data_IF_557428118718
#
_entry.id   IF_557428118718
#
_cell.length_a   1.000
_cell.length_b   1.000
_cell.length_c   1.000
_cell.angle_alpha   90.00
_cell.angle_beta   90.00
_cell.angle_gamma   90.00
#
_symmetry.space_group_name_H-M   'P 1'
#
loop_
_entity.id
_entity.type
_entity.pdbx_description
1 polymer ?
#
# COMPACT_ATOMS: atom_id res chain seq x y z
N UNK A 1 -48.38 -53.13 30.56
CA UNK A 1 -47.23 -51.85 29.93
C UNK A 1 -48.06 -50.53 28.93
N UNK A 2 -48.32 -49.62 30.00
CA UNK A 2 -49.02 -48.63 29.09
C UNK A 2 -48.70 -47.98 28.17
N UNK A 3 -49.26 -47.61 27.02
CA UNK A 3 -48.29 -46.79 25.73
C UNK A 3 -49.17 -45.90 25.79
N UNK A 4 -48.39 -44.59 26.49
CA UNK A 4 -48.86 -43.70 26.62
C UNK A 4 -47.28 -42.68 27.10
N UNK A 5 -47.07 -42.12 26.52
CA UNK A 5 -46.27 -41.04 26.70
C UNK A 5 -45.41 -40.32 25.13
N UNK A 6 -45.71 -40.31 24.22
CA UNK A 6 -44.87 -39.62 23.24
C UNK A 6 -46.31 -38.58 22.25
N UNK A 7 -46.54 -37.72 23.08
CA UNK A 7 -47.64 -36.84 22.60
C UNK A 7 -46.69 -35.15 23.00
N UNK A 8 -45.41 -34.64 22.27
CA UNK A 8 -44.96 -33.78 22.47
C UNK A 8 -43.90 -32.80 21.29
N UNK A 9 -43.69 -33.69 20.91
CA UNK A 9 -42.74 -32.72 19.36
C UNK A 9 -43.95 -32.47 18.40
N UNK A 10 -44.54 -30.90 18.52
CA UNK A 10 -45.17 -29.77 17.62
C UNK A 10 -43.82 -29.90 16.79
N UNK A 11 -44.00 -30.45 15.44
CA UNK A 11 -43.00 -29.87 14.59
C UNK A 11 -43.77 -28.82 14.11
N UNK A 12 -43.52 -27.66 14.31
CA UNK A 12 -44.06 -25.95 14.10
C UNK A 12 -44.47 -26.14 12.07
N UNK A 13 -45.74 -26.67 11.73
CA UNK A 13 -46.34 -26.41 10.56
C UNK A 13 -47.08 -24.75 10.27
N UNK A 14 -45.84 -24.20 10.35
CA UNK A 14 -46.11 -22.68 9.53
C UNK A 14 -45.37 -22.72 8.57
N UNK A 15 -45.63 -23.59 7.50
CA UNK A 15 -45.17 -22.79 5.36
C UNK A 15 -44.89 -21.00 5.93
N UNK A 16 -43.79 -20.47 5.76
CA UNK A 16 -43.11 -19.64 5.51
C UNK A 16 -44.36 -18.35 4.78
N UNK A 17 -44.83 -17.67 5.79
CA UNK A 17 -45.97 -17.05 5.11
C UNK A 17 -45.57 -16.62 3.67
N UNK A 18 -46.83 -17.00 3.02
CA UNK A 18 -46.14 -16.48 1.30
C UNK A 18 -45.71 -14.91 0.82
N UNK A 19 -46.72 -14.28 1.86
CA UNK A 19 -46.37 -12.82 1.29
C UNK A 19 -44.88 -12.30 1.91
N UNK A 20 -44.17 -13.03 2.79
CA UNK A 20 -43.26 -12.67 2.87
C UNK A 20 -41.91 -13.38 1.91
N UNK A 21 -42.19 -14.64 1.74
CA UNK A 21 -41.56 -15.47 0.75
C UNK A 21 -41.54 -14.54 -1.03
N UNK A 22 -43.09 -14.12 -0.69
CA UNK A 22 -42.78 -12.91 -2.36
C UNK A 22 -42.04 -12.00 -2.27
N UNK A 23 -42.49 -11.17 -1.07
CA UNK A 23 -41.30 -9.59 -0.94
C UNK A 23 -40.06 -10.48 -0.74
N UNK A 24 -39.51 -11.17 -0.09
CA UNK A 24 -38.36 -11.49 -0.51
C UNK A 24 -37.57 -11.74 -1.90
N UNK A 25 -38.38 -12.22 -2.34
CA UNK A 25 -38.25 -12.46 -4.19
C UNK A 25 -38.22 -11.28 -4.64
N UNK A 26 -39.24 -10.39 -4.82
CA UNK A 26 -38.96 -9.15 -5.12
C UNK A 26 -38.09 -8.20 -4.81
N UNK A 27 -37.29 -8.49 -3.48
CA UNK A 27 -36.49 -7.52 -3.17
C UNK A 27 -35.00 -7.78 -3.98
N UNK A 28 -34.42 -9.04 -3.65
CA UNK A 28 -33.73 -10.16 -4.73
C UNK A 28 -33.73 -9.57 -6.44
N UNK A 29 -34.73 -9.94 -6.82
CA UNK A 29 -35.19 -9.47 -8.18
C UNK A 29 -34.67 -7.94 -8.60
N UNK A 30 -34.97 -6.98 -7.80
CA UNK A 30 -34.85 -5.66 -7.71
C UNK A 30 -33.06 -5.27 -7.35
N UNK A 31 -32.89 -5.93 -6.19
CA UNK A 31 -31.02 -6.27 -6.24
C UNK A 31 -30.08 -6.06 -7.76
N UNK A 32 -30.89 -7.61 -8.28
CA UNK A 32 -30.39 -8.02 -9.43
C UNK A 32 -30.34 -6.80 -10.69
N UNK A 33 -31.91 -6.33 -10.91
CA UNK A 33 -31.75 -5.64 -11.76
C UNK A 33 -31.05 -3.88 -10.93
N UNK A 34 -30.64 -3.35 -9.91
CA UNK A 34 -29.82 -2.17 -9.58
C UNK A 34 -28.28 -3.35 -10.22
N UNK A 35 -27.85 -4.11 -10.08
CA UNK A 35 -26.48 -4.89 -10.29
C UNK A 35 -26.36 -4.63 -11.78
N UNK A 36 -27.38 -5.16 -12.71
CA UNK A 36 -27.47 -5.17 -14.08
C UNK A 36 -27.31 -3.98 -14.44
N UNK A 37 -27.79 -2.70 -13.96
CA UNK A 37 -28.04 -1.42 -14.81
C UNK A 37 -26.52 -0.98 -14.13
N UNK A 38 -25.83 -0.94 -13.07
CA UNK A 38 -24.78 -0.84 -13.33
C UNK A 38 -23.66 -0.76 -13.85
N UNK A 39 -23.80 -2.77 -13.95
CA UNK A 39 -23.10 -3.11 -15.17
C UNK A 39 -23.10 -2.46 -16.29
N UNK A 40 -24.00 -2.19 -17.03
CA UNK A 40 -24.30 -1.44 -18.18
C UNK A 40 -24.01 0.10 -18.08
N UNK A 41 -23.99 0.62 -17.49
CA UNK A 41 -23.12 2.21 -17.48
C UNK A 41 -21.83 2.06 -17.68
N UNK A 42 -21.10 1.04 -17.54
CA UNK A 42 -19.25 0.54 -17.90
C UNK A 42 -19.45 0.28 -19.55
N UNK A 43 -20.71 -0.38 -19.59
CA UNK A 43 -20.69 -0.92 -20.97
C UNK A 43 -19.72 0.06 -22.30
N UNK A 44 -20.36 1.28 -22.17
CA UNK A 44 -19.52 2.29 -23.23
C UNK A 44 -18.56 2.65 -22.60
N UNK A 45 -17.79 2.80 -21.47
CA UNK A 45 -16.36 2.38 -21.45
C UNK A 45 -15.41 1.65 -22.00
N UNK A 46 -15.98 0.40 -21.98
CA UNK A 46 -15.39 -0.96 -22.45
C UNK A 46 -15.69 -1.07 -23.94
N UNK A 47 -16.84 -0.76 -24.44
CA UNK A 47 -16.28 -0.44 -26.19
C UNK A 47 -15.77 0.54 -26.80
N UNK A 48 -15.51 1.94 -25.86
CA UNK A 48 -14.85 2.38 -26.24
C UNK A 48 -13.36 2.27 -26.74
N UNK A 49 -12.71 0.87 -25.15
CA UNK A 49 -11.57 0.65 -24.61
C UNK A 49 -11.18 -0.56 -26.31
N UNK A 50 -12.25 -0.66 -26.65
CA UNK A 50 -12.28 -2.12 -28.21
C UNK A 50 -11.47 -0.96 -29.04
N UNK A 51 -11.75 -0.08 -29.45
CA UNK A 51 -11.51 1.69 -30.80
C UNK A 51 -9.89 2.05 -29.96
N UNK A 52 -9.71 1.42 -28.96
CA UNK A 52 -8.59 2.27 -28.45
C UNK A 52 -7.67 1.82 -26.92
N UNK A 53 -6.86 1.77 -26.87
CA UNK A 53 -6.73 0.97 -25.61
C UNK A 53 -7.11 2.07 -24.11
N UNK A 54 -7.57 1.20 -23.30
CA UNK A 54 -8.52 1.93 -22.12
C UNK A 54 -7.38 2.94 -21.30
N UNK A 55 -7.17 3.63 -20.46
CA UNK A 55 -6.95 4.47 -20.03
C UNK A 55 -6.67 3.57 -18.64
N UNK A 56 -5.36 3.32 -17.68
CA UNK A 56 -5.75 2.57 -16.14
C UNK A 56 -6.87 2.99 -15.58
N UNK A 57 -6.80 4.80 -15.29
CA UNK A 57 -7.72 4.79 -14.88
C UNK A 57 -9.43 4.55 -15.07
N UNK A 58 -9.88 4.37 -16.07
CA UNK A 58 -10.71 3.89 -17.03
C UNK A 58 -11.09 2.46 -16.22
N UNK A 59 -10.13 1.79 -16.86
CA UNK A 59 -10.11 0.36 -16.21
C UNK A 59 -10.58 0.17 -14.64
N UNK A 60 -9.70 1.02 -13.53
CA UNK A 60 -9.82 1.03 -12.31
C UNK A 60 -11.37 1.17 -11.83
N UNK A 61 -11.97 2.49 -12.61
CA UNK A 61 -13.13 2.78 -12.31
C UNK A 61 -14.17 1.84 -12.76
N UNK A 62 -14.10 1.24 -13.70
CA UNK A 62 -14.60 -0.25 -14.14
C UNK A 62 -14.69 -1.61 -13.26
N UNK A 63 -13.20 -1.81 -12.75
CA UNK A 63 -13.04 -2.90 -11.39
C UNK A 63 -14.01 -2.43 -10.67
N UNK A 64 -13.54 -1.42 -9.73
CA UNK A 64 -13.85 -0.68 -8.75
C UNK A 64 -15.55 -0.66 -8.85
N UNK A 65 -16.34 -0.72 -10.05
CA UNK A 65 -17.89 -0.97 -10.04
C UNK A 65 -18.35 -2.16 -10.47
N UNK A 66 -17.45 -3.23 -10.97
CA UNK A 66 -17.48 -4.82 -10.99
C UNK A 66 -17.48 -4.94 -9.21
N UNK A 67 -16.67 -4.71 -8.24
CA UNK A 67 -16.44 -5.21 -6.79
C UNK A 67 -17.67 -4.67 -6.51
N UNK A 68 -18.67 -3.49 -6.55
CA UNK A 68 -19.73 -3.21 -6.25
C UNK A 68 -20.51 -3.88 -6.48
N UNK A 69 -20.68 -4.63 -7.71
CA UNK A 69 -21.58 -5.36 -7.96
C UNK A 69 -21.78 -6.55 -7.34
N UNK A 70 -20.65 -7.43 -7.43
CA UNK A 70 -20.60 -8.96 -6.36
C UNK A 70 -20.53 -8.34 -5.00
N UNK A 71 -20.12 -7.13 -4.52
CA UNK A 71 -20.71 -6.86 -3.27
C UNK A 71 -22.28 -6.58 -2.67
N UNK A 72 -22.63 -6.13 -3.37
CA UNK A 72 -24.15 -6.29 -3.48
C UNK A 72 -25.27 -7.58 -3.68
N UNK A 73 -24.08 -8.39 -4.42
CA UNK A 73 -25.14 -9.52 -4.78
C UNK A 73 -24.71 -10.78 -3.16
N UNK A 74 -23.87 -10.73 -2.72
CA UNK A 74 -22.98 -12.02 -1.92
C UNK A 74 -24.44 -11.79 -0.65
N UNK A 75 -25.07 -10.81 -0.46
CA UNK A 75 -26.28 -10.88 0.34
C UNK A 75 -27.26 -11.45 -0.15
N UNK A 76 -27.35 -13.18 -0.13
CA UNK A 76 -28.67 -13.75 -0.68
C UNK A 76 -28.11 -14.70 -1.09
N UNK A 77 -26.93 -15.20 -1.37
CA UNK A 77 -26.49 -16.46 -2.25
C UNK A 77 -25.67 -17.27 -1.44
N UNK A 78 -25.87 -19.32 -2.29
CA UNK A 78 -25.24 -19.65 -1.55
C UNK A 78 -23.72 -20.10 -1.86
N UNK A 79 -23.30 -19.34 -3.52
CA UNK A 79 -22.02 -19.05 -3.93
C UNK A 79 -21.07 -18.29 -2.87
N UNK A 80 -21.62 -17.65 -2.26
CA UNK A 80 -20.95 -16.69 -1.57
C UNK A 80 -19.27 -16.28 -1.41
N UNK A 81 -18.67 -17.93 -1.32
CA UNK A 81 -17.18 -17.73 -1.29
C UNK A 81 -16.29 -17.61 -2.97
N UNK A 82 -17.22 -18.03 -3.96
CA UNK A 82 -17.04 -17.71 -5.34
C UNK A 82 -17.37 -16.21 -5.67
N UNK A 83 -18.07 -15.71 -4.99
CA UNK A 83 -18.73 -13.90 -5.44
C UNK A 83 -17.04 -13.25 -4.87
N UNK A 84 -17.03 -13.16 -2.98
CA UNK A 84 -15.58 -13.08 -2.23
C UNK A 84 -14.54 -12.87 -2.80
N UNK A 85 -14.45 -14.30 -3.56
CA UNK A 85 -12.96 -14.75 -4.60
C UNK A 85 -12.63 -13.74 -5.29
N UNK A 86 -14.00 -13.80 -6.24
CA UNK A 86 -13.94 -12.63 -7.33
C UNK A 86 -13.70 -11.56 -7.24
N UNK A 87 -14.51 -11.01 -6.27
CA UNK A 87 -14.36 -9.39 -5.74
C UNK A 87 -12.76 -9.39 -5.34
N UNK A 88 -12.45 -10.07 -4.77
CA UNK A 88 -11.04 -9.68 -4.10
C UNK A 88 -9.97 -9.63 -5.33
N UNK A 89 -10.54 -11.14 -6.58
CA UNK A 89 -9.54 -10.47 -7.74
C UNK A 89 -9.60 -9.16 -8.38
N UNK A 90 -10.76 -8.79 -8.25
CA UNK A 90 -11.07 -7.60 -9.46
C UNK A 90 -10.48 -6.40 -8.39
N UNK A 91 -10.18 -6.29 -7.08
CA UNK A 91 -9.84 -5.57 -6.46
C UNK A 91 -8.52 -5.49 -6.51
N UNK A 92 -7.74 -6.88 -6.48
CA UNK A 92 -6.23 -6.92 -6.81
C UNK A 92 -5.91 -6.36 -8.57
N UNK A 93 -6.82 -6.36 -9.59
CA UNK A 93 -6.76 -6.10 -10.53
C UNK A 93 -6.42 -4.04 -10.89
N UNK A 94 -7.95 -3.34 -9.97
CA UNK A 94 -8.18 -2.47 -9.76
C UNK A 94 -6.66 -1.49 -9.11
N UNK A 95 -5.86 -2.05 -7.97
CA UNK A 95 -4.75 -1.67 -7.41
C UNK A 95 -3.41 -1.84 -8.08
N UNK A 96 -3.59 -2.59 -9.05
CA UNK A 96 -2.16 -2.68 -10.26
C UNK A 96 -2.58 -1.60 -11.10
N UNK A 97 -3.72 -1.49 -11.32
CA UNK A 97 -3.78 -0.24 -12.39
C UNK A 97 -3.54 1.01 -12.05
N UNK A 98 -4.04 1.19 -10.67
CA UNK A 98 -3.54 2.52 -9.71
C UNK A 98 -2.13 2.27 -9.68
N UNK A 99 -1.53 1.49 -9.22
CA UNK A 99 -0.20 1.20 -8.83
C UNK A 99 0.71 1.81 -10.23
N UNK A 100 0.03 1.24 -11.30
CA UNK A 100 1.22 1.17 -12.99
C UNK A 100 0.52 2.82 -13.25
N UNK A 101 -1.01 3.37 -12.74
CA UNK A 101 -1.05 4.70 -13.34
C UNK A 101 -0.30 5.77 -12.48
N UNK A 102 0.00 5.33 -10.79
CA UNK A 102 0.65 6.37 -10.11
C UNK A 102 2.13 6.26 -9.72
N UNK A 103 2.45 5.02 -10.56
CA UNK A 103 3.84 5.24 -11.12
C UNK A 103 4.57 6.52 -12.01
N UNK A 104 3.55 6.86 -13.29
CA UNK A 104 4.05 7.91 -13.99
C UNK A 104 3.25 9.24 -14.05
N UNK A 105 2.29 9.36 -12.99
CA UNK A 105 1.95 10.74 -12.73
C UNK A 105 3.12 11.67 -11.91
N UNK A 106 3.51 11.03 -11.55
CA UNK A 106 4.61 11.72 -10.08
C UNK A 106 3.89 12.34 -8.49
N UNK A 107 4.36 13.03 -8.12
CA UNK A 107 3.54 13.73 -6.77
C UNK A 107 3.00 12.82 -5.96
N UNK A 108 2.11 12.82 -5.18
CA UNK A 108 1.70 12.00 -4.08
C UNK A 108 1.23 10.58 -4.82
N UNK A 109 1.19 10.29 -6.27
CA UNK A 109 0.37 9.07 -6.40
C UNK A 109 1.88 8.28 -6.67
N UNK A 110 2.68 8.52 -7.26
CA UNK A 110 3.95 8.09 -7.22
C UNK A 110 5.07 7.49 -6.01
N UNK A 111 4.53 8.70 -4.90
CA UNK A 111 5.20 8.43 -3.54
C UNK A 111 4.26 6.54 -2.77
N UNK A 112 3.16 7.13 -3.01
CA UNK A 112 2.00 6.03 -2.44
C UNK A 112 2.52 4.42 -2.63
N UNK A 113 2.86 4.99 -4.57
CA UNK A 113 2.96 3.28 -4.86
C UNK A 113 4.28 2.75 -4.80
N UNK A 114 5.14 3.68 -4.49
CA UNK A 114 6.26 3.42 -4.20
C UNK A 114 6.10 2.64 -2.46
N UNK A 115 5.67 3.38 -1.99
CA UNK A 115 5.30 3.03 -0.14
C UNK A 115 4.31 1.28 -0.46
N UNK A 116 3.45 1.10 -1.24
CA UNK A 116 2.71 -0.17 -1.33
C UNK A 116 3.86 -1.12 -1.96
N UNK A 117 5.26 -0.92 -2.97
CA UNK A 117 6.04 -1.98 -3.60
C UNK A 117 6.98 -1.87 -2.03
N UNK A 118 7.35 -1.25 -1.60
CA UNK A 118 8.36 -1.73 -0.69
C UNK A 118 7.72 -2.24 0.79
N UNK A 119 6.19 -1.88 0.87
CA UNK A 119 5.77 -2.93 1.51
C UNK A 119 5.47 -4.57 1.49
N UNK A 120 5.06 -4.58 0.72
CA UNK A 120 5.05 -5.66 -0.08
C UNK A 120 6.22 -6.83 -0.08
N UNK A 121 7.22 -5.96 -0.62
CA UNK A 121 8.86 -6.40 -0.34
C UNK A 121 8.85 -6.65 0.63
N UNK A 122 9.10 -5.83 2.05
CA UNK A 122 9.08 -6.28 3.35
C UNK A 122 8.36 -7.31 3.90
N UNK A 123 6.87 -7.79 3.58
CA UNK A 123 6.44 -8.74 3.68
C UNK A 123 6.89 -10.07 3.24
N UNK A 124 7.58 -10.00 2.51
CA UNK A 124 7.97 -11.56 1.71
C UNK A 124 9.27 -12.03 2.61
N UNK A 125 8.88 -13.02 3.11
CA UNK A 125 9.49 -14.01 4.03
C UNK A 125 9.26 -13.67 5.62
N UNK A 126 8.51 -12.65 5.49
CA UNK A 126 7.81 -12.33 6.82
C UNK A 126 8.50 -11.16 7.64
N UNK A 127 8.15 -10.60 8.29
CA UNK A 127 8.84 -9.74 9.20
C UNK A 127 9.97 -9.89 9.97
N UNK A 128 11.23 -9.45 9.91
CA UNK A 128 12.06 -9.68 10.18
C UNK A 128 12.25 -8.05 11.40
N UNK A 129 13.11 -8.50 13.05
CA UNK A 129 13.25 -7.84 13.99
C UNK A 129 13.28 -6.26 13.32
N UNK A 130 14.49 -6.28 12.53
CA UNK A 130 15.34 -5.18 11.82
C UNK A 130 14.39 -3.98 11.06
N UNK A 131 13.74 -5.19 10.27
CA UNK A 131 12.62 -4.24 9.44
C UNK A 131 11.40 -3.85 10.31
N UNK A 132 10.96 -3.77 11.25
CA UNK A 132 9.85 -3.39 11.86
C UNK A 132 10.59 -1.80 12.36
N UNK A 133 11.50 -1.31 11.91
CA UNK A 133 11.52 -0.41 11.88
C UNK A 133 11.49 0.71 10.41
N UNK A 134 11.82 0.22 9.30
CA UNK A 134 11.25 -0.04 7.63
C UNK A 134 9.84 0.62 7.89
N UNK A 135 9.42 -0.46 8.24
CA UNK A 135 7.63 -0.26 7.96
C UNK A 135 6.87 0.47 9.23
N UNK A 136 7.93 1.50 10.02
CA UNK A 136 7.15 2.13 10.83
C UNK A 136 7.56 3.14 9.94
N UNK A 137 8.70 3.36 9.32
CA UNK A 137 8.75 4.74 8.51
C UNK A 137 7.41 4.61 7.79
N UNK A 138 6.98 3.56 6.90
CA UNK A 138 6.12 3.69 6.11
C UNK A 138 4.40 3.86 6.47
N UNK A 139 4.13 3.63 7.70
CA UNK A 139 2.69 4.17 8.26
C UNK A 139 3.19 5.78 8.58
N UNK A 140 4.51 6.15 9.31
CA UNK A 140 4.88 7.96 9.23
C UNK A 140 4.17 8.56 7.70
N UNK A 141 5.06 7.87 6.74
CA UNK A 141 5.13 8.14 5.33
C UNK A 141 3.46 8.36 4.88
N UNK A 142 2.84 7.44 4.91
CA UNK A 142 1.46 6.97 4.54
C UNK A 142 0.43 8.20 5.31
N UNK A 143 0.69 8.40 6.60
CA UNK A 143 -0.17 9.43 7.57
C UNK A 143 0.85 11.08 6.84
N UNK A 144 1.76 11.33 6.59
CA UNK A 144 1.86 12.52 5.65
C UNK A 144 1.53 12.91 4.65
N UNK A 145 1.25 12.10 3.75
CA UNK A 145 0.67 12.40 2.52
C UNK A 145 -1.41 12.04 2.67
N UNK A 146 -1.96 11.16 3.56
CA UNK A 146 -3.29 11.21 3.92
C UNK A 146 -3.57 11.47 5.57
N UNK A 147 -2.98 12.74 6.27
CA UNK A 147 -3.69 12.85 7.48
C UNK A 147 -5.09 12.87 7.50
N UNK A 148 -5.82 13.45 6.55
CA UNK A 148 -7.42 13.52 6.36
C UNK A 148 -7.70 11.86 6.46
N UNK A 149 -7.35 11.09 6.07
CA UNK A 149 -8.27 9.62 5.61
C UNK A 149 -7.74 8.80 7.17
N UNK A 150 -7.02 9.04 7.57
CA UNK A 150 -7.14 8.67 9.35
C UNK A 150 -7.55 9.67 10.19
N UNK A 151 -8.14 10.58 10.06
CA UNK A 151 -8.81 11.55 10.70
C UNK A 151 -7.19 12.58 12.04
N UNK A 152 -6.26 12.09 11.08
CA UNK A 152 -4.70 12.09 11.61
C UNK A 152 -3.92 13.69 11.87
N UNK A 153 -5.08 14.78 11.00
CA UNK A 153 -4.67 16.24 10.78
C UNK A 153 -3.59 16.97 12.10
N UNK A 154 -4.61 16.92 12.82
CA UNK A 154 -4.22 17.64 14.47
C UNK A 154 -3.17 17.05 14.93
N UNK A 155 -3.02 16.07 14.55
CA UNK A 155 -2.20 14.61 15.44
C UNK A 155 -0.67 14.87 14.83
N UNK A 156 -0.88 14.73 13.29
CA UNK A 156 0.37 14.69 12.60
C UNK A 156 0.68 16.18 12.58
N UNK A 157 -0.08 17.45 12.72
CA UNK A 157 0.24 18.99 12.74
C UNK A 157 1.40 19.01 14.17
N UNK A 158 1.02 18.49 14.92
CA UNK A 158 1.35 18.37 16.57
C UNK A 158 2.97 17.87 16.53
N UNK A 159 2.84 16.95 16.05
CA UNK A 159 3.99 15.35 15.98
C UNK A 159 5.14 15.61 14.65
N UNK A 160 4.94 16.69 14.06
CA UNK A 160 6.23 16.52 12.59
C UNK A 160 7.71 16.86 12.77
N UNK A 161 7.65 17.55 13.67
CA UNK A 161 9.22 17.40 14.36
C UNK A 161 9.67 16.19 14.69
N UNK A 162 8.96 15.00 15.90
CA UNK A 162 9.27 13.94 16.36
C UNK A 162 9.39 13.43 14.69
N UNK A 163 8.82 12.74 14.11
CA UNK A 163 8.40 12.47 12.97
C UNK A 163 9.60 12.52 12.01
N UNK A 164 9.61 14.03 11.28
CA UNK A 164 11.43 14.23 11.04
C UNK A 164 12.25 13.75 11.36
N UNK A 165 12.47 13.37 12.79
CA UNK A 165 14.11 13.01 13.25
C UNK A 165 13.46 11.72 13.37
N UNK A 166 12.48 11.16 13.41
CA UNK A 166 12.29 9.29 13.53
C UNK A 166 12.74 8.47 12.34
N UNK A 167 12.36 9.35 11.09
CA UNK A 167 12.13 9.27 9.53
C UNK A 167 13.81 9.43 8.84
N UNK A 168 14.58 10.00 9.74
CA UNK A 168 16.21 10.77 9.37
C UNK A 168 16.96 9.54 9.97
N UNK A 169 16.50 9.23 11.42
CA UNK A 169 17.53 8.32 12.18
C UNK A 169 17.18 7.03 12.63
N UNK A 170 15.97 6.64 12.39
CA UNK A 170 15.58 4.82 12.02
C UNK A 170 15.58 4.37 10.91
N UNK A 171 15.40 3.10 11.21
CA UNK A 171 15.39 1.91 9.88
C UNK A 171 16.62 1.60 8.88
N UNK A 172 16.67 1.02 8.32
CA UNK A 172 17.88 0.36 7.70
C UNK A 172 19.08 1.28 6.72
N UNK A 173 20.34 1.24 7.03
CA UNK A 173 21.25 2.46 6.58
C UNK A 173 20.90 3.89 7.26
N UNK A 174 19.70 4.26 7.98
CA UNK A 174 19.85 5.17 8.76
C UNK A 174 20.47 5.92 9.98
N UNK A 175 20.66 5.01 11.03
CA UNK A 175 21.06 5.05 12.04
C UNK A 175 21.81 6.48 12.40
N UNK A 176 21.79 7.05 12.97
CA UNK A 176 22.22 8.58 13.31
C UNK A 176 21.39 9.32 14.72
N UNK A 177 22.29 9.82 15.64
CA UNK A 177 22.36 10.00 16.90
C UNK A 177 22.20 11.77 16.66
N UNK A 178 21.37 12.54 17.07
CA UNK A 178 21.26 13.86 16.75
C UNK A 178 20.68 14.77 17.92
N UNK A 179 20.14 15.47 17.94
CA UNK A 179 20.25 17.16 19.53
C UNK A 179 19.44 16.08 20.72
N UNK A 180 19.99 16.94 21.56
CA UNK A 180 19.63 16.55 22.94
C UNK A 180 18.06 15.60 23.30
N UNK A 181 17.09 15.72 22.49
CA UNK A 181 15.95 14.81 22.47
C UNK A 181 15.87 13.42 21.71
N UNK A 182 17.20 13.42 20.57
CA UNK A 182 17.76 12.21 19.91
C UNK A 182 18.66 11.55 20.31
N UNK A 183 19.76 11.77 21.01
CA UNK A 183 21.50 11.77 21.44
C UNK A 183 21.38 10.24 21.64
N UNK A 184 20.40 9.54 21.81
CA UNK A 184 20.14 8.06 22.60
C UNK A 184 19.43 7.58 21.91
N UNK A 185 19.60 5.87 21.70
CA UNK A 185 18.71 4.67 21.40
C UNK A 185 17.33 4.86 22.05
N UNK A 186 17.46 5.19 23.10
CA UNK A 186 16.30 5.28 24.15
C UNK A 186 15.46 6.26 23.45
N UNK A 187 16.05 7.52 24.01
CA UNK A 187 15.28 8.32 23.46
C UNK A 187 14.49 8.21 21.72
N UNK A 188 15.17 7.91 20.66
CA UNK A 188 14.80 7.57 19.49
C UNK A 188 13.87 6.38 19.68
N UNK A 189 13.55 5.31 20.74
CA UNK A 189 13.03 4.08 20.81
C UNK A 189 11.67 5.02 21.28
N UNK A 190 11.85 5.64 22.68
CA UNK A 190 10.96 6.41 23.69
C UNK A 190 9.68 7.18 22.57
N UNK A 191 10.46 8.02 21.48
CA UNK A 191 9.65 8.80 20.79
C UNK A 191 8.68 8.17 20.04
N UNK A 192 9.36 7.32 18.82
CA UNK A 192 9.11 5.98 18.44
C UNK A 192 8.01 5.53 18.79
N UNK A 193 8.07 5.33 19.59
CA UNK A 193 6.57 4.45 20.77
C UNK A 193 5.36 5.41 20.96
N UNK A 194 5.59 6.66 21.37
CA UNK A 194 4.86 7.42 21.30
C UNK A 194 4.10 7.36 20.13
N UNK A 195 5.02 8.18 18.84
CA UNK A 195 4.23 8.27 17.59
C UNK A 195 3.40 6.60 17.14
N UNK A 196 3.89 5.70 17.61
CA UNK A 196 2.97 5.10 17.16
C UNK A 196 1.89 4.21 18.25
N UNK A 197 1.85 4.42 19.54
CA UNK A 197 0.89 4.91 20.42
C UNK A 197 -0.16 6.25 19.99
N UNK A 198 0.11 6.74 19.77
CA UNK A 198 -0.42 8.20 18.95
C UNK A 198 -1.40 8.10 17.83
N UNK A 199 -0.75 7.02 17.22
CA UNK A 199 -1.20 6.31 15.88
C UNK A 199 -2.66 5.44 16.10
N UNK A 200 -2.46 4.90 17.24
CA UNK A 200 -3.15 3.60 17.86
C UNK A 200 -4.45 4.19 18.63
N UNK A 201 -4.12 5.51 19.61
CA UNK A 201 -4.88 5.60 19.94
C UNK A 201 -6.29 6.97 19.09
N UNK A 202 -5.77 7.17 18.03
CA UNK A 202 -6.54 8.56 17.51
C UNK A 202 -7.08 8.15 15.97
N UNK A 203 -6.14 7.39 14.74
CA UNK A 203 -6.42 6.74 13.99
C UNK A 203 -7.63 6.27 13.86
N UNK A 204 -8.49 6.45 12.56
CA UNK A 204 -9.57 5.32 11.95
C UNK A 204 -9.00 5.00 10.50
N UNK A 205 -8.35 3.41 10.77
CA UNK A 205 -7.88 2.75 9.69
C UNK A 205 -8.63 2.45 9.13
N UNK A 206 -8.97 2.28 8.33
CA UNK A 206 -10.04 1.55 6.62
C UNK A 206 -9.43 0.83 6.75
N UNK A 207 -10.37 -0.68 6.56
CA UNK A 207 -9.67 -2.10 6.14
C UNK A 207 -9.03 -1.98 4.58
N UNK A 208 -7.72 -2.57 5.03
CA UNK A 208 -6.98 -2.62 3.40
C UNK A 208 -6.30 -1.67 3.50
N UNK A 209 -6.43 -0.67 3.93
CA UNK A 209 -6.08 0.59 3.62
C UNK A 209 -4.34 0.42 4.06
N UNK A 210 -2.87 1.44 3.65
CA UNK A 210 -1.77 1.14 3.82
C UNK A 210 -1.60 1.15 5.25
N UNK A 211 -1.99 2.28 6.14
CA UNK A 211 -1.57 2.31 7.44
C UNK A 211 -2.35 1.05 8.05
N UNK A 212 -3.43 0.54 7.52
CA UNK A 212 -4.05 -0.64 8.70
C UNK A 212 -3.90 -1.74 8.20
N UNK A 213 -2.80 -1.98 6.86
CA UNK A 213 -1.79 -3.15 6.75
C UNK A 213 -0.63 -3.07 7.44
N UNK A 214 0.29 -2.09 7.52
CA UNK A 214 1.47 -1.96 8.18
C UNK A 214 1.23 -2.11 9.85
N UNK A 215 0.49 -1.18 10.33
CA UNK A 215 0.09 -1.44 11.51
C UNK A 215 -0.46 -3.14 12.19
N UNK A 216 -1.03 -3.33 11.03
CA UNK A 216 -1.52 -5.00 11.42
C UNK A 216 0.12 -6.01 11.44
N UNK A 217 0.83 -5.51 10.83
CA UNK A 217 1.89 -6.28 10.41
C UNK A 217 2.82 -5.94 11.71
N UNK A 218 2.92 -4.55 12.02
CA UNK A 218 3.48 -3.72 13.37
C UNK A 218 2.93 -5.11 14.57
N UNK A 219 1.67 -4.98 14.87
CA UNK A 219 1.01 -5.69 15.89
C UNK A 219 1.12 -7.19 16.23
N UNK A 220 1.52 -7.59 14.81
CA UNK A 220 1.73 -9.21 14.65
C UNK A 220 3.06 -9.42 15.00
N UNK A 221 3.58 -8.68 15.00
CA UNK A 221 5.60 -8.28 14.84
C UNK A 221 5.51 -8.23 16.63
N UNK A 222 4.55 -7.87 17.52
CA UNK A 222 4.83 -7.80 18.91
C UNK A 222 4.93 -6.12 19.03
N UNK A 223 4.20 -5.34 18.08
CA UNK A 223 4.01 -3.97 18.25
C UNK A 223 4.74 -3.16 18.97
N UNK A 224 4.11 -1.53 19.38
CA UNK A 224 5.09 -0.74 19.66
C UNK A 224 6.18 -1.29 20.99
N UNK A 225 5.73 -2.15 21.40
CA UNK A 225 6.93 -2.36 22.62
C UNK A 225 8.08 -3.48 22.16
N UNK A 226 8.02 -4.01 21.06
CA UNK A 226 8.78 -4.92 20.53
C UNK A 226 9.93 -4.17 19.09
N UNK A 227 9.01 -2.67 18.76
CA UNK A 227 9.96 -1.67 17.98
C UNK A 227 11.02 -0.77 18.78
N UNK A 228 10.42 -0.33 20.11
CA UNK A 228 10.83 0.13 21.03
C UNK A 228 12.33 -0.56 21.57
N UNK A 229 12.06 -2.08 21.73
CA UNK A 229 13.03 -2.84 21.90
C UNK A 229 14.13 -2.69 20.74
N UNK A 230 13.87 -2.90 19.69
CA UNK A 230 14.37 -2.91 18.43
C UNK A 230 15.47 -1.94 18.68
N UNK A 231 14.66 -0.86 18.36
CA UNK A 231 15.64 0.67 18.13
C UNK A 231 16.80 0.41 19.69
N UNK A 232 15.80 0.33 21.09
CA UNK A 232 16.77 0.57 22.11
C UNK A 232 17.90 -0.49 22.34
N UNK A 233 17.68 -1.59 21.95
CA UNK A 233 18.68 -2.79 22.43
C UNK A 233 19.38 -3.34 20.95
N UNK A 234 19.34 -2.73 20.11
CA UNK A 234 20.01 -2.74 18.45
C UNK A 234 20.83 -1.85 17.52
N UNK A 235 20.52 -0.85 17.94
CA UNK A 235 20.68 0.25 17.19
C UNK A 235 22.43 0.73 16.69
N UNK A 236 22.92 -0.27 17.23
CA UNK A 236 24.35 -0.41 16.44
C UNK A 236 24.68 -1.85 15.98
N UNK A 237 23.75 -2.39 15.89
CA UNK A 237 24.15 -3.77 14.52
C UNK A 237 24.37 -3.04 13.04
N UNK A 238 24.80 -3.43 12.80
CA UNK A 238 25.35 -3.67 11.44
C UNK A 238 24.36 -3.09 10.39
N UNK A 239 23.15 -3.47 10.03
CA UNK A 239 22.03 -2.85 9.65
C UNK A 239 21.70 -1.46 9.50
N UNK A 240 21.92 -1.04 10.51
CA UNK A 240 22.04 0.93 10.82
C UNK A 240 22.78 1.41 10.10
N UNK A 241 23.77 0.95 9.29
CA UNK A 241 25.13 2.03 9.65
C UNK A 241 25.53 1.95 7.77
N UNK A 242 24.84 2.63 6.90
CA UNK A 242 24.89 2.48 5.79
C UNK A 242 26.63 3.78 5.34
N UNK A 243 26.34 4.52 5.89
CA UNK A 243 27.90 5.55 5.49
C UNK A 243 29.10 4.73 6.41
N UNK A 244 28.82 4.05 7.25
CA UNK A 244 30.24 2.67 7.48
C UNK A 244 30.19 1.39 6.61
N UNK A 245 29.14 1.22 5.96
CA UNK A 245 29.40 0.30 5.02
C UNK A 245 29.15 -0.90 5.25
N UNK A 246 28.23 -0.68 6.97
CA UNK A 246 27.98 -2.36 7.29
C UNK A 246 26.68 -2.21 6.46
N UNK A 247 25.31 -1.87 6.90
CA UNK A 247 24.71 -1.82 6.30
C UNK A 247 24.13 -2.87 5.27
N UNK A 248 23.54 -3.80 4.83
CA UNK A 248 23.12 -4.03 3.01
C UNK A 248 21.91 -3.78 2.62
N UNK A 249 20.83 -2.88 3.62
CA UNK A 249 20.03 -1.71 2.78
C UNK A 249 19.83 -0.50 3.14
N UNK A 250 18.53 -0.11 2.49
CA UNK A 250 18.26 1.14 2.82
C UNK A 250 17.26 1.37 2.96
N UNK A 251 16.49 2.03 4.53
CA UNK A 251 15.02 2.36 4.68
C UNK A 251 14.35 3.24 3.52
N UNK A 252 12.98 2.91 3.67
CA UNK A 252 12.06 3.40 2.81
C UNK A 252 12.19 4.84 2.22
N UNK A 253 12.54 6.01 3.82
CA UNK A 253 13.04 7.28 3.68
C UNK A 253 13.99 7.01 2.77
N UNK A 254 15.13 6.76 2.98
CA UNK A 254 16.30 7.10 2.11
C UNK A 254 16.38 6.09 0.42
N UNK A 255 15.17 5.19 0.31
CA UNK A 255 14.77 4.76 -1.12
C UNK A 255 14.66 5.77 -1.86
N UNK A 256 13.53 6.49 -1.26
CA UNK A 256 12.73 7.75 -2.04
C UNK A 256 13.21 8.83 -2.42
N UNK A 257 14.27 9.21 -1.32
CA UNK A 257 15.20 10.51 -1.57
C UNK A 257 16.19 9.72 -3.12
N UNK A 258 17.02 8.61 -2.58
CA UNK A 258 17.40 8.00 -3.98
C UNK A 258 17.11 8.18 -4.91
N UNK A 259 15.27 7.43 -5.09
CA UNK A 259 14.64 7.90 -6.54
C UNK A 259 14.52 8.85 -6.67
N UNK A 260 13.92 9.33 -5.94
CA UNK A 260 13.47 10.90 -6.43
C UNK A 260 14.44 11.74 -6.85
N UNK A 261 16.19 11.86 -6.64
CA UNK A 261 17.12 12.24 -7.16
C UNK A 261 17.55 11.80 -8.61
N UNK A 262 17.63 10.64 -9.00
CA UNK A 262 17.77 9.55 -9.72
C UNK A 262 16.73 9.69 -10.87
N UNK A 263 15.14 9.88 -10.72
CA UNK A 263 14.64 10.31 -11.64
C UNK A 263 14.58 11.77 -11.98
N UNK A 264 14.68 12.28 -11.18
CA UNK A 264 14.81 14.13 -11.45
C UNK A 264 16.01 14.13 -12.60
N UNK A 265 16.75 13.23 -12.68
CA UNK A 265 18.13 13.45 -13.07
C UNK A 265 17.98 12.19 -14.18
N UNK A 266 17.20 11.14 -14.75
CA UNK A 266 16.82 10.16 -15.73
C UNK A 266 15.71 9.94 -15.71
N UNK A 267 14.60 10.68 -16.17
CA UNK A 267 13.10 10.46 -16.15
C UNK A 267 12.63 9.07 -17.50
N UNK A 268 13.72 8.52 -17.89
CA UNK A 268 12.97 7.85 -18.59
C UNK A 268 13.40 6.23 -18.16
N UNK A 269 13.39 6.16 -16.66
CA UNK A 269 13.64 5.28 -15.94
C UNK A 269 12.82 4.11 -16.26
N UNK A 270 12.75 2.96 -16.69
CA UNK A 270 12.21 1.76 -17.02
C UNK A 270 11.10 1.24 -15.38
N UNK A 271 10.41 0.30 -15.31
CA UNK A 271 9.33 -0.18 -14.17
C UNK A 271 10.36 -1.18 -13.09
N UNK A 272 11.13 -1.94 -13.86
CA UNK A 272 12.33 -2.48 -13.37
C UNK A 272 13.33 -1.63 -12.79
N UNK A 273 13.77 -0.85 -13.59
CA UNK A 273 14.83 0.28 -13.18
C UNK A 273 14.13 1.15 -11.40
N UNK A 274 13.23 1.13 -11.48
CA UNK A 274 12.29 2.08 -10.63
C UNK A 274 12.23 0.98 -9.35
N UNK A 275 11.77 -0.17 -9.42
CA UNK A 275 11.48 -1.45 -8.11
C UNK A 275 13.18 -1.68 -7.86
N UNK A 276 13.86 -2.06 -8.60
CA UNK A 276 15.35 -2.31 -8.46
C UNK A 276 16.38 -0.85 -7.25
N UNK A 277 15.50 0.47 -7.27
CA UNK A 277 15.87 1.18 -6.30
C UNK A 277 15.14 0.77 -5.24
N UNK A 278 13.75 0.24 -5.08
CA UNK A 278 12.92 0.36 -4.17
C UNK A 278 12.84 -1.04 -3.49
N UNK A 279 13.62 -1.93 -4.00
CA UNK A 279 13.69 -3.20 -3.45
C UNK A 279 14.70 -4.10 -3.85
N UNK A 280 15.39 -3.16 -4.58
CA UNK A 280 17.08 -4.08 -5.06
C UNK A 280 17.94 -3.67 -3.70
N UNK A 281 19.17 -5.35 -3.59
CA UNK A 281 20.38 -4.66 -3.45
C UNK A 281 20.94 -3.83 -3.35
N UNK A 282 21.70 -3.62 -2.28
CA UNK A 282 22.79 -1.87 -2.20
C UNK A 282 23.58 -1.99 -3.04
N UNK A 283 24.13 -3.21 -3.68
CA UNK A 283 25.32 -3.63 -4.64
C UNK A 283 24.77 -3.35 -6.21
N UNK A 284 23.90 -3.77 -6.12
CA UNK A 284 22.54 -3.84 -7.80
C UNK A 284 22.20 -2.04 -7.72
N UNK A 285 22.01 -1.32 -6.72
CA UNK A 285 21.50 -0.20 -6.76
C UNK A 285 22.95 0.69 -7.09
N UNK A 286 23.87 0.66 -6.23
CA UNK A 286 25.03 1.05 -6.39
C UNK A 286 25.99 0.49 -7.95
N UNK A 287 25.79 -0.40 -8.42
CA UNK A 287 26.09 -0.77 -9.99
C UNK A 287 25.00 0.13 -10.97
N UNK A 288 23.91 0.34 -10.71
CA UNK A 288 22.59 0.92 -11.55
C UNK A 288 23.51 2.37 -11.59
N UNK A 289 23.21 3.17 -10.20
CA UNK A 289 24.23 4.71 -10.48
C UNK A 289 25.11 5.03 -11.19
N UNK A 290 26.11 4.22 -10.71
CA UNK A 290 27.70 3.98 -11.45
C UNK A 290 27.25 3.98 -13.10
N UNK A 291 26.86 3.12 -13.47
CA UNK A 291 26.31 2.40 -15.03
C UNK A 291 25.42 4.01 -15.81
N UNK A 292 24.40 4.64 -15.37
CA UNK A 292 23.99 5.67 -15.38
C UNK A 292 24.40 6.67 -15.62
N UNK A 293 25.02 7.63 -14.29
CA UNK A 293 25.49 8.64 -13.84
C UNK A 293 27.32 8.29 -14.07
N UNK A 294 27.88 7.36 -14.44
CA UNK A 294 29.33 7.08 -14.39
C UNK A 294 30.04 7.49 -12.91
N UNK A 295 31.22 8.83 -13.46
CA UNK A 295 32.21 8.86 -12.36
C UNK A 295 31.94 10.22 -10.93
N UNK A 296 31.80 10.14 -9.83
CA UNK A 296 31.74 11.06 -8.72
C UNK A 296 33.13 12.55 -8.95
N UNK A 297 33.17 13.56 -8.21
CA UNK A 297 34.07 14.38 -8.25
C UNK A 297 35.72 14.04 -7.57
N UNK A 298 35.34 12.62 -7.47
CA UNK A 298 37.14 12.19 -7.03
C UNK A 298 37.54 10.82 -8.27
N UNK A 299 36.63 10.48 -9.39
CA UNK A 299 37.06 9.96 -10.19
C UNK A 299 36.72 8.48 -10.02
N UNK A 300 35.83 8.50 -8.92
CA UNK A 300 35.79 7.33 -8.45
C UNK A 300 33.76 6.65 -9.30
N UNK A 301 33.66 5.65 -9.53
CA UNK A 301 32.57 5.47 -10.18
C UNK A 301 31.17 5.97 -8.61
N UNK A 302 30.11 6.58 -9.25
CA UNK A 302 28.89 7.04 -7.97
C UNK A 302 28.51 5.52 -7.35
N UNK A 303 28.37 5.61 -6.01
CA UNK A 303 27.37 5.30 -5.37
C UNK A 303 26.19 5.87 -5.09
N UNK A 304 24.99 4.78 -4.80
CA UNK A 304 24.24 5.58 -4.28
C UNK A 304 23.85 6.23 -2.93
N UNK A 305 25.22 6.24 -2.32
CA UNK A 305 25.59 7.12 -0.85
C UNK A 305 26.27 8.48 -1.66
N UNK A 306 27.19 8.53 -2.58
CA UNK A 306 27.82 9.62 -3.22
C UNK A 306 26.36 10.07 -4.24
N UNK A 307 25.94 9.22 -4.47
CA UNK A 307 25.09 10.39 -5.62
C UNK A 307 23.66 10.89 -4.82
N UNK A 308 23.56 10.65 -4.00
CA UNK A 308 22.60 11.06 -2.97
C UNK A 308 23.08 12.35 -2.10
N UNK A 309 24.21 12.23 -1.70
CA UNK A 309 24.98 13.59 -1.09
C UNK A 309 25.66 14.72 -1.96
N UNK A 310 25.34 13.86 -3.28
CA UNK A 310 26.48 15.33 -4.51
C UNK A 310 24.98 15.96 -4.79
N UNK A 311 23.64 15.46 -4.71
CA UNK A 311 22.35 15.99 -5.30
C UNK A 311 21.63 16.82 -4.11
N UNK A 312 21.52 15.92 -3.24
CA UNK A 312 20.59 16.35 -2.04
C UNK A 312 21.52 17.20 -0.62
N UNK A 313 20.24 17.61 0.43
CA UNK A 313 20.50 17.91 1.73
C UNK A 313 21.47 16.73 2.34
N UNK A 314 21.38 15.15 2.31
CA UNK A 314 21.67 14.83 2.71
C UNK A 314 23.72 14.54 2.77
N UNK A 315 24.06 14.38 3.98
CA UNK A 315 25.60 14.35 3.84
C UNK A 315 25.93 13.19 4.63
N UNK A 316 27.49 12.81 4.76
CA UNK A 316 27.82 11.50 5.77
C UNK A 316 28.44 12.77 6.62
N UNK A 317 28.23 12.86 7.98
CA UNK A 317 28.97 13.23 9.15
C UNK A 317 30.25 12.00 9.49
N UNK A 318 31.33 12.64 9.66
CA UNK A 318 32.29 11.67 9.94
C UNK A 318 32.57 12.17 11.87
N UNK A 319 33.33 11.43 12.06
CA UNK A 319 33.94 11.86 13.50
C UNK A 319 33.16 11.44 14.74
N UNK A 320 32.01 10.22 14.85
CA UNK A 320 31.08 9.89 15.68
C UNK A 320 31.57 8.76 16.80
N UNK A 321 31.20 8.77 17.42
CA UNK A 321 31.86 7.11 18.61
C UNK A 321 31.65 6.03 17.61
N UNK A 322 30.77 5.91 16.69
CA UNK A 322 30.32 4.50 16.27
C UNK A 322 30.45 4.82 14.80
N UNK A 323 31.70 5.61 14.07
CA UNK A 323 32.09 5.45 12.48
C UNK A 323 31.04 6.97 11.92
N UNK A 324 30.95 6.86 10.62
CA UNK A 324 30.37 7.62 9.80
C UNK A 324 29.10 7.79 9.90
N UNK A 325 27.99 8.58 9.81
CA UNK A 325 26.43 8.06 10.01
C UNK A 325 26.04 9.20 8.73
N UNK A 326 24.79 8.94 7.80
CA UNK A 326 23.92 9.78 7.20
C UNK A 326 23.37 10.75 7.99
N UNK A 327 23.12 11.72 7.50
CA UNK A 327 22.45 12.89 8.50
C UNK A 327 22.14 13.41 6.95
N UNK A 328 21.08 14.46 7.88
CA UNK A 328 20.13 15.66 7.03
C UNK A 328 21.12 17.31 7.11
N UNK A 329 21.22 17.77 6.58
CA UNK A 329 21.70 19.04 6.96
C UNK A 329 20.78 20.01 7.71
N UNK A 330 20.74 19.63 9.25
CA UNK A 330 19.68 20.25 9.59
C UNK A 330 19.46 19.71 11.15
N UNK A 331 18.39 19.66 11.80
CA UNK A 331 17.82 19.05 13.10
C UNK A 331 16.78 18.49 12.54
N UNK A 332 16.47 17.22 12.11
CA UNK A 332 15.51 16.61 11.33
C UNK A 332 15.61 16.96 10.07
N UNK A 333 14.77 15.62 8.99
CA UNK A 333 14.45 16.21 7.69
C UNK A 333 13.59 17.19 7.90
N UNK A 334 14.05 18.32 7.03
CA UNK A 334 13.14 19.79 6.61
C UNK A 334 12.09 19.63 6.65
N UNK A 335 10.88 19.87 7.03
CA UNK A 335 9.28 19.43 6.74
C UNK A 335 9.02 20.09 5.81
N UNK A 336 9.75 21.15 5.10
CA UNK A 336 9.03 21.72 4.10
C UNK A 336 9.56 20.62 2.89
N UNK A 337 10.74 20.57 3.05
CA UNK A 337 11.78 19.31 2.02
C UNK A 337 11.25 18.08 1.93
N UNK A 338 10.49 17.68 3.21
CA UNK A 338 9.46 16.29 3.28
C UNK A 338 8.52 16.76 2.38
N UNK A 339 7.67 17.90 2.60
CA UNK A 339 6.47 18.05 1.78
C UNK A 339 6.63 18.09 0.50
N UNK A 340 7.80 18.72 -0.40
CA UNK A 340 8.29 18.84 -1.34
C UNK A 340 8.68 17.25 -1.75
N UNK A 341 9.32 16.32 -1.31
CA UNK A 341 9.72 14.95 -1.24
C UNK A 341 8.28 14.65 -1.72
N UNK A 342 7.08 14.52 -1.34
CA UNK A 342 6.05 13.48 -1.62
C UNK A 342 4.98 14.69 -3.17
N UNK A 343 4.90 16.00 -3.04
CA UNK A 343 4.26 16.59 -3.46
C UNK A 343 4.72 17.05 -4.92
N UNK A 344 5.67 16.50 -4.94
CA UNK A 344 7.23 17.01 -6.47
C UNK A 344 7.51 15.80 -6.51
N UNK A 345 7.53 15.11 -6.19
CA UNK A 345 8.00 13.38 -6.61
C UNK A 345 8.34 13.57 -8.23
N UNK A 346 9.05 12.75 -8.65
CA UNK A 346 9.35 13.15 -10.15
C UNK A 346 8.44 11.69 -11.22
N UNK A 347 7.58 12.49 -12.09
CA UNK A 347 6.66 11.49 -12.97
C UNK A 347 7.69 10.65 -13.64
N UNK A 348 7.60 9.65 -14.06
CA UNK A 348 8.28 9.16 -15.70
C UNK A 348 7.40 8.98 -16.42
N UNK A 349 7.73 8.10 -17.42
CA UNK A 349 6.54 7.85 -18.90
C UNK A 349 6.47 6.55 -18.86
N UNK A 350 5.04 6.12 -19.20
CA UNK A 350 4.96 4.64 -19.38
C UNK A 350 6.10 3.63 -20.52
N UNK A 351 6.38 2.33 -20.26
CA UNK A 351 7.22 1.76 -20.77
C UNK A 351 5.95 1.30 -22.15
N UNK A 352 6.92 0.45 -23.13
CA UNK A 352 5.94 -0.36 -24.09
C UNK A 352 5.42 -1.57 -23.17
N UNK A 353 6.24 -1.83 -22.13
CA UNK A 353 5.71 -2.86 -21.45
C UNK A 353 4.56 -2.78 -20.43
N UNK A 354 4.44 -1.69 -19.54
CA UNK A 354 3.43 -1.43 -19.02
C UNK A 354 2.18 -1.09 -19.75
N UNK A 355 2.40 -0.48 -20.93
CA UNK A 355 1.07 -0.61 -22.27
C UNK A 355 0.59 -1.90 -22.53
N UNK A 356 1.74 -2.95 -22.67
CA UNK A 356 1.34 -4.38 -22.80
C UNK A 356 0.60 -4.94 -21.44
N UNK A 357 0.90 -4.34 -20.13
CA UNK A 357 0.65 -4.92 -18.89
C UNK A 357 -1.25 -4.36 -18.74
N UNK A 358 -1.15 -3.03 -19.26
CA UNK A 358 -2.88 -2.25 -19.01
C UNK A 358 -3.65 -2.86 -20.40
N UNK A 359 -3.28 -3.36 -21.01
CA UNK A 359 -4.23 -4.11 -21.76
C UNK A 359 -4.57 -5.60 -21.70
N UNK A 360 -3.40 -6.16 -21.19
CA UNK A 360 -3.55 -7.56 -20.45
C UNK A 360 -4.65 -7.38 -19.42
N UNK A 361 -4.14 -6.34 -18.34
CA UNK A 361 -5.61 -6.13 -17.37
C UNK A 361 -6.76 -6.01 -17.76
N UNK A 362 -6.90 -4.81 -18.91
CA UNK A 362 -8.00 -4.52 -19.73
C UNK A 362 -8.78 -5.44 -20.15
N UNK A 363 -8.20 -6.75 -20.56
CA UNK A 363 -8.91 -7.99 -21.13
C UNK A 363 -9.24 -8.48 -20.21
N UNK A 364 -8.59 -8.79 -18.92
CA UNK A 364 -9.06 -9.57 -17.81
C UNK A 364 -10.46 -9.04 -17.35
N UNK A 365 -10.57 -7.71 -17.04
CA UNK A 365 -11.42 -6.67 -16.63
C UNK A 365 -12.73 -6.65 -17.30
N UNK A 366 -12.54 -6.75 -18.74
CA UNK A 366 -13.76 -7.05 -19.88
C UNK A 366 -14.25 -8.64 -19.50
N UNK A 367 -13.41 -9.15 -19.46
CA UNK A 367 -13.82 -10.79 -19.19
C UNK A 367 -14.83 -10.66 -17.95
N UNK A 368 -14.03 -10.36 -16.60
CA UNK A 368 -14.71 -10.44 -15.47
C UNK A 368 -16.52 -9.68 -15.75
N UNK A 369 -16.60 -8.50 -16.49
CA UNK A 369 -17.52 -7.83 -16.55
C UNK A 369 -18.54 -9.03 -17.58
N UNK A 370 -18.42 -9.41 -18.42
CA UNK A 370 -19.24 -10.26 -18.90
C UNK A 370 -19.77 -12.17 -18.03
N UNK A 371 -18.52 -12.41 -17.60
CA UNK A 371 -18.65 -13.20 -16.74
C UNK A 371 -19.95 -12.65 -15.39
N UNK A 372 -19.93 -11.74 -14.82
CA UNK A 372 -20.62 -11.17 -14.11
C UNK A 372 -22.10 -10.76 -14.44
N UNK A 373 -22.21 -10.23 -15.73
CA UNK A 373 -24.06 -9.88 -16.35
C UNK A 373 -24.37 -11.44 -16.66
N UNK A 374 -23.41 -12.91 -17.01
CA UNK A 374 -24.08 -13.83 -17.11
C UNK A 374 -24.37 -14.67 -15.88
N UNK A 375 -23.54 -14.33 -14.67
CA UNK A 375 -23.98 -15.23 -13.75
C UNK A 375 -25.43 -14.27 -13.17
N UNK A 376 -25.42 -13.08 -13.51
CA UNK A 376 -26.76 -12.09 -13.11
C UNK A 376 -27.89 -12.02 -13.58
N UNK A 377 -27.74 -12.82 -15.10
CA UNK A 377 -28.45 -13.65 -16.35
C UNK A 377 -29.27 -14.99 -15.01
N UNK A 378 -28.01 -15.95 -14.71
CA UNK A 378 -28.46 -16.79 -13.89
C UNK A 378 -29.33 -17.16 -12.46
N UNK A 379 -28.72 -15.77 -11.80
CA UNK A 379 -29.87 -15.65 -11.15
C UNK A 379 -31.35 -15.30 -10.68
N UNK A 380 -31.17 -14.42 -12.06
CA UNK A 380 -32.32 -14.08 -12.44
C UNK A 380 -33.48 -15.04 -12.29
N UNK A 381 -32.78 -15.97 -13.78
CA UNK A 381 -33.81 -16.87 -14.06
C UNK A 381 -34.23 -17.87 -12.74
N UNK A 382 -32.91 -17.90 -11.63
CA UNK A 382 -33.34 -19.01 -10.64
C UNK A 382 -34.60 -18.49 -9.83
N UNK A 383 -34.56 -16.69 -9.52
CA UNK A 383 -35.72 -16.03 -8.67
C UNK A 383 -36.60 -15.93 -9.49
N UNK A 384 -36.93 -16.11 -10.81
CA UNK A 384 -37.90 -16.13 -11.35
C UNK A 384 -38.59 -17.65 -11.55
N UNK A 385 -37.98 -18.34 -11.86
CA UNK A 385 -38.10 -20.03 -11.49
C UNK A 385 -38.69 -20.61 -10.46
N UNK A 386 -38.47 -19.85 -8.86
CA UNK A 386 -38.82 -19.86 -7.58
C UNK A 386 -40.08 -19.13 -7.79
N UNK A 387 -40.29 -17.88 -8.33
CA UNK A 387 -41.95 -16.87 -7.97
C UNK A 387 -42.40 -18.08 -8.85
N UNK A 388 -42.23 -18.55 -9.98
CA UNK A 388 -43.24 -19.25 -10.51
C UNK A 388 -43.46 -20.57 -10.04
N UNK A 389 -43.09 -21.34 -9.41
CA UNK A 389 -43.28 -22.06 -8.98
C UNK A 389 -44.06 -22.35 -7.13
N UNK A 390 -43.88 -21.14 -6.76
CA UNK A 390 -44.65 -20.48 -5.59
C UNK A 390 -46.34 -20.16 -6.05
#
# INVERSE_FOLDING_TARGET
MNVSNLSGISIPNSSPDKTIVTQDIEARLAAIDNAQAKLNQTDTAILESDMQPASAETLAMIAAQQKQVVVTMVSGNPEQAIAIALAQSIEAYGKQLELIQGWTNGGVDMFESALWLMLADLEEGGIQPEEMEDLFQIALMDIMIHPEQYGLESWYAANKTDISHILESTGSGSHGLHESNYDTPEKLAAVTKKLYKGIMDNATMPEGSLLDQVMTDLEGAGGSDALYKQINDNYYDDYGWWANGTSDDLSPMLRLFVLSEVLQNNPQMTQEEVELILTGSLDDIDAYIARTFGLDQLGQPYTALTYLCANSTWQVQDGYTYGDQIDWMGNGIDNSDLVALYTQFPPRELTDEEIEEINRIGDQVKMLQQTLKYWLSICRDEQMAIARNI
#
